data_IF_233627522796
#
_entry.id   IF_233627522796
#
_cell.length_a   1.000
_cell.length_b   1.000
_cell.length_c   1.000
_cell.angle_alpha   90.00
_cell.angle_beta   90.00
_cell.angle_gamma   90.00
#
_symmetry.space_group_name_H-M   'P 1'
#
loop_
_entity.id
_entity.type
_entity.pdbx_description
1 polymer ?
#
# COMPACT_ATOMS: atom_id res chain seq x y z
N UNK A 1 -26.55 27.48 -8.37
CA UNK A 1 -25.54 26.88 -8.40
C UNK A 1 -25.93 25.18 -8.09
N UNK A 2 -25.17 24.73 -9.48
CA UNK A 2 -25.57 23.06 -9.29
C UNK A 2 -25.54 22.52 -8.16
N UNK A 3 -26.66 21.89 -7.51
CA UNK A 3 -26.33 21.24 -6.31
C UNK A 3 -24.98 20.04 -6.41
N UNK A 4 -23.52 20.01 -5.98
CA UNK A 4 -22.71 19.36 -6.11
C UNK A 4 -23.02 17.81 -5.82
N UNK A 5 -22.64 16.98 -6.29
CA UNK A 5 -23.01 15.38 -5.58
C UNK A 5 -21.60 14.94 -4.32
N UNK A 6 -22.10 14.80 -3.64
CA UNK A 6 -21.86 14.16 -2.35
C UNK A 6 -21.23 12.85 -2.25
N UNK A 7 -19.48 12.78 -1.92
CA UNK A 7 -19.21 11.55 -1.82
C UNK A 7 -18.44 11.37 -0.38
N UNK A 8 -18.50 10.43 0.01
CA UNK A 8 -18.57 9.65 1.55
C UNK A 8 -16.98 8.74 1.64
N UNK A 9 -15.86 8.81 1.27
CA UNK A 9 -14.75 8.22 1.80
C UNK A 9 -14.15 7.23 3.36
N UNK A 10 -14.83 5.78 3.28
CA UNK A 10 -14.68 5.63 5.11
C UNK A 10 -13.65 4.72 5.01
N UNK A 11 -12.63 4.48 6.03
CA UNK A 11 -10.77 4.20 6.05
C UNK A 11 -10.92 4.07 7.42
N UNK A 12 -10.73 2.95 8.22
CA UNK A 12 -10.34 2.64 9.57
C UNK A 12 -9.56 3.44 10.22
N UNK A 13 -8.36 4.03 9.70
CA UNK A 13 -7.27 4.73 10.10
C UNK A 13 -6.70 6.07 9.23
N UNK A 14 -6.29 6.87 9.94
CA UNK A 14 -5.33 8.19 9.10
C UNK A 14 -4.35 7.78 8.02
N UNK A 15 -3.80 7.08 8.76
CA UNK A 15 -2.83 6.32 8.11
C UNK A 15 -3.21 5.94 6.13
N UNK A 16 -4.28 5.63 6.15
CA UNK A 16 -5.42 5.05 5.18
C UNK A 16 -5.21 5.80 4.18
N UNK A 17 -5.71 7.14 5.01
CA UNK A 17 -6.56 8.24 3.93
C UNK A 17 -4.98 8.68 3.74
N UNK A 18 -3.80 9.24 4.55
CA UNK A 18 -3.35 10.01 3.80
C UNK A 18 -1.97 9.08 3.14
N UNK A 19 -2.04 8.06 3.19
CA UNK A 19 -1.01 7.01 2.27
C UNK A 19 -2.01 6.95 1.20
N UNK A 20 -3.29 6.36 0.74
CA UNK A 20 -4.00 6.00 -0.35
C UNK A 20 -5.02 6.94 -0.83
N UNK A 21 -5.32 7.51 -0.21
CA UNK A 21 -6.61 8.86 -0.82
C UNK A 21 -6.46 9.95 -0.61
N UNK A 22 -5.42 10.70 -0.38
CA UNK A 22 -5.30 12.26 -0.12
C UNK A 22 -5.29 12.98 -1.76
N UNK A 23 -5.12 12.06 -2.53
CA UNK A 23 -4.16 13.08 -3.74
C UNK A 23 -5.72 13.49 -4.36
N UNK A 24 -6.52 11.82 -4.40
CA UNK A 24 -7.69 11.58 -5.28
C UNK A 24 -8.45 12.41 -4.61
N UNK A 25 -8.74 12.64 -3.17
CA UNK A 25 -9.75 13.66 -2.46
C UNK A 25 -9.50 14.98 -2.69
N UNK A 26 -8.43 15.49 -2.56
CA UNK A 26 -8.03 16.65 -3.20
C UNK A 26 -8.54 17.16 -4.40
N UNK A 27 -8.31 16.29 -5.24
CA UNK A 27 -8.77 16.56 -7.03
C UNK A 27 -10.52 16.14 -6.70
N UNK A 28 -11.04 15.46 -6.14
CA UNK A 28 -12.32 15.10 -6.54
C UNK A 28 -13.26 16.30 -5.62
N UNK A 29 -13.03 16.91 -4.71
CA UNK A 29 -12.92 17.82 -3.78
C UNK A 29 -13.35 19.57 -4.49
N UNK A 30 -12.85 19.13 -6.11
CA UNK A 30 -12.99 20.16 -6.90
C UNK A 30 -14.65 20.41 -7.70
N UNK A 31 -14.99 19.24 -8.01
CA UNK A 31 -16.34 18.89 -8.30
C UNK A 31 -16.82 17.81 -7.34
N UNK A 32 -16.69 17.76 -6.04
CA UNK A 32 -18.34 16.82 -5.30
C UNK A 32 -18.25 17.31 -4.02
N UNK A 33 -18.73 17.16 -3.20
CA UNK A 33 -18.66 17.66 -2.08
C UNK A 33 -18.20 16.50 -1.16
N UNK A 34 -16.67 16.32 -0.57
CA UNK A 34 -16.33 14.82 0.06
C UNK A 34 -16.49 15.25 1.73
N UNK A 35 -16.75 13.91 1.82
CA UNK A 35 -16.85 13.57 3.36
C UNK A 35 -15.76 12.35 3.50
N UNK A 36 -14.79 12.22 4.57
CA UNK A 36 -14.11 11.62 5.23
C UNK A 36 -14.31 11.18 6.10
N UNK A 37 -14.59 9.94 6.32
CA UNK A 37 -15.04 8.95 7.76
C UNK A 37 -13.44 8.21 7.85
N UNK A 38 -12.90 8.44 9.31
CA UNK A 38 -11.82 7.72 9.62
C UNK A 38 -11.61 7.90 11.25
N UNK A 39 -10.57 6.57 12.08
CA UNK A 39 -10.36 6.90 13.27
C UNK A 39 -9.03 7.98 13.10
N UNK A 40 -9.23 9.12 13.65
CA UNK A 40 -8.23 9.73 13.70
C UNK A 40 -8.02 10.50 15.30
N UNK A 41 -6.55 10.19 15.62
CA UNK A 41 -6.15 11.51 16.93
C UNK A 41 -5.60 12.81 16.83
N UNK A 42 -5.10 13.23 15.29
CA UNK A 42 -4.55 14.19 15.44
C UNK A 42 -5.67 15.33 15.26
N UNK A 43 -5.36 16.20 15.84
CA UNK A 43 -6.84 17.12 16.06
C UNK A 43 -6.96 18.17 14.24
N UNK A 44 -5.19 18.42 13.84
CA UNK A 44 -5.02 18.93 12.92
C UNK A 44 -4.54 18.06 11.55
N UNK A 45 -5.75 16.86 11.28
CA UNK A 45 -5.89 15.63 10.61
C UNK A 45 -6.77 16.25 9.30
N UNK A 46 -6.35 16.22 7.91
CA UNK A 46 -6.80 17.57 7.00
C UNK A 46 -7.39 18.68 7.20
N UNK A 47 -6.41 19.13 8.19
CA UNK A 47 -7.04 20.82 8.62
C UNK A 47 -6.42 21.94 7.34
N UNK A 48 -5.97 21.44 6.59
CA UNK A 48 -5.33 22.40 5.68
C UNK A 48 -6.20 22.21 4.54
N UNK A 49 -7.44 20.89 4.13
CA UNK A 49 -8.08 21.23 3.04
C UNK A 49 -9.76 21.16 4.24
N UNK A 50 -9.63 21.38 5.12
CA UNK A 50 -10.63 21.83 5.66
C UNK A 50 -12.24 22.19 4.72
N UNK A 51 -11.96 23.59 4.45
CA UNK A 51 -12.77 23.91 3.17
C UNK A 51 -13.68 23.18 2.33
N UNK A 52 -12.79 22.41 1.67
CA UNK A 52 -13.52 21.17 0.66
C UNK A 52 -13.57 19.76 1.13
N UNK A 53 -13.03 19.49 2.06
CA UNK A 53 -13.05 18.14 2.50
C UNK A 53 -13.97 17.88 3.99
N UNK A 54 -14.90 17.88 4.20
CA UNK A 54 -15.67 17.49 5.65
C UNK A 54 -14.88 16.13 6.59
N UNK A 55 -14.34 15.98 7.71
CA UNK A 55 -13.59 15.23 8.45
C UNK A 55 -14.94 14.88 9.65
N UNK A 56 -15.01 13.62 9.56
CA UNK A 56 -16.07 12.90 10.90
C UNK A 56 -15.29 11.70 11.55
N UNK A 57 -14.88 11.86 12.69
CA UNK A 57 -14.46 11.18 13.22
C UNK A 57 -15.70 9.75 13.85
N UNK A 58 -14.67 8.66 13.43
CA UNK A 58 -15.70 7.41 13.95
C UNK A 58 -14.30 6.61 14.38
N UNK A 59 -14.70 6.29 15.67
CA UNK A 59 -13.01 5.80 16.61
C UNK A 59 -13.29 3.96 16.19
N UNK A 60 -12.62 3.52 15.27
CA UNK A 60 -12.39 2.06 14.70
C UNK A 60 -11.64 1.79 15.41
N UNK A 61 -11.82 0.89 15.87
CA UNK A 61 -10.40 -0.46 16.78
C UNK A 61 -9.90 -1.02 15.45
N UNK A 62 -8.61 -1.06 14.96
CA UNK A 62 -7.97 -1.96 13.80
C UNK A 62 -8.15 -3.31 13.91
N UNK A 63 -8.28 -3.84 15.17
CA UNK A 63 -8.49 -5.57 15.50
C UNK A 63 -10.15 -5.64 15.57
N UNK A 64 -10.53 -6.42 15.53
CA UNK A 64 -12.17 -7.03 15.13
C UNK A 64 -12.48 -6.86 16.95
N UNK A 65 -13.39 -5.87 17.24
CA UNK A 65 -14.16 -5.85 18.40
C UNK A 65 -15.58 -5.64 18.55
N UNK A 66 -15.96 -6.74 19.32
CA UNK A 66 -17.50 -7.21 19.49
C UNK A 66 -18.29 -6.14 19.70
N UNK A 67 -17.27 -5.35 20.74
CA UNK A 67 -18.64 -4.19 21.58
C UNK A 67 -18.33 -3.15 20.30
N UNK A 68 -17.06 -2.69 19.95
CA UNK A 68 -16.99 -1.52 19.20
C UNK A 68 -17.43 -1.41 18.17
N UNK A 69 -17.14 -2.47 16.94
CA UNK A 69 -17.37 -2.28 15.82
C UNK A 69 -19.17 -2.42 15.69
N UNK A 70 -19.96 -2.81 16.47
CA UNK A 70 -21.66 -2.10 16.50
C UNK A 70 -21.91 -0.95 16.72
N UNK A 71 -20.99 -0.54 17.73
CA UNK A 71 -21.57 1.02 18.19
C UNK A 71 -20.64 2.00 16.83
N UNK A 72 -19.42 1.65 16.63
CA UNK A 72 -19.50 2.17 14.76
C UNK A 72 -20.15 1.73 14.02
N UNK A 73 -20.82 0.45 13.57
CA UNK A 73 -21.53 0.28 12.88
C UNK A 73 -22.54 1.29 12.68
N UNK A 74 -23.66 1.48 13.76
CA UNK A 74 -24.65 2.59 14.27
C UNK A 74 -23.89 3.81 13.91
N UNK A 75 -23.39 4.43 14.44
CA UNK A 75 -22.53 5.39 14.14
C UNK A 75 -22.96 6.03 12.47
N UNK A 76 -22.00 5.07 11.65
CA UNK A 76 -22.00 5.18 10.12
C UNK A 76 -23.39 4.80 9.58
N UNK A 77 -24.66 4.34 10.12
CA UNK A 77 -25.87 4.33 9.62
C UNK A 77 -26.61 5.50 10.42
N UNK A 78 -26.44 6.07 11.17
CA UNK A 78 -27.01 7.33 11.40
C UNK A 78 -26.06 8.72 10.83
N UNK A 79 -25.01 8.49 10.39
CA UNK A 79 -24.11 9.70 9.43
C UNK A 79 -24.72 9.61 8.38
N UNK A 80 -24.64 8.18 7.71
CA UNK A 80 -25.10 8.27 6.12
C UNK A 80 -26.99 8.47 6.30
N UNK A 81 -27.63 7.93 7.17
CA UNK A 81 -28.88 8.53 6.86
C UNK A 81 -29.44 10.32 7.14
N UNK A 82 -28.58 10.16 7.89
CA UNK A 82 -28.78 12.26 8.01
C UNK A 82 -28.06 12.89 6.86
N UNK A 83 -26.90 12.40 6.06
CA UNK A 83 -25.92 13.09 4.88
C UNK A 83 -26.56 12.82 3.57
N UNK A 84 -27.42 11.46 3.58
CA UNK A 84 -28.03 10.87 2.21
C UNK A 84 -26.60 11.38 0.90
N UNK A 85 -25.56 10.59 1.45
CA UNK A 85 -24.23 10.85 0.15
C UNK A 85 -25.15 9.90 -0.77
N UNK A 86 -24.73 10.38 -2.40
CA UNK A 86 -24.77 9.71 -3.41
C UNK A 86 -23.63 8.77 -3.84
N UNK A 87 -22.61 8.65 -3.10
CA UNK A 87 -21.75 8.05 -2.79
C UNK A 87 -20.96 7.45 -2.05
N UNK A 88 -20.87 5.96 -1.54
CA UNK A 88 -19.62 5.84 -0.56
C UNK A 88 -18.52 4.91 -1.32
N UNK A 89 -17.33 5.20 -0.89
CA UNK A 89 -16.64 4.40 -0.58
C UNK A 89 -15.64 3.85 0.07
N UNK A 90 -15.07 2.78 0.45
CA UNK A 90 -14.09 2.34 1.35
C UNK A 90 -13.23 1.55 1.08
N UNK A 91 -12.34 1.57 2.11
CA UNK A 91 -11.09 1.33 1.60
C UNK A 91 -10.42 0.41 2.87
N UNK A 92 -9.76 -0.69 2.78
CA UNK A 92 -9.68 -1.64 4.11
C UNK A 92 -10.77 -2.73 4.42
N UNK A 93 -10.54 -3.63 4.96
CA UNK A 93 -11.09 -5.12 5.18
C UNK A 93 -12.48 -4.52 6.35
N UNK A 94 -12.43 -3.88 7.08
CA UNK A 94 -13.37 -3.25 8.14
C UNK A 94 -14.45 -2.60 8.14
N UNK A 95 -13.55 -1.31 7.61
CA UNK A 95 -14.35 0.25 6.94
C UNK A 95 -15.05 -0.45 5.73
N UNK A 96 -14.80 -1.67 4.91
CA UNK A 96 -15.49 -2.23 3.60
C UNK A 96 -16.75 -2.95 4.75
N UNK A 97 -16.55 -3.76 5.34
CA UNK A 97 -17.86 -4.58 6.03
C UNK A 97 -18.56 -3.93 6.70
N UNK A 98 -18.03 -2.65 7.73
CA UNK A 98 -19.29 -1.88 8.10
C UNK A 98 -20.04 -0.98 7.26
N UNK A 99 -18.96 -0.43 6.77
CA UNK A 99 -19.26 0.63 5.47
C UNK A 99 -20.74 0.46 4.34
N UNK A 100 -19.96 -0.68 4.19
CA UNK A 100 -21.06 -1.55 2.88
C UNK A 100 -22.24 -1.56 3.26
N UNK A 101 -22.01 -2.33 4.67
CA UNK A 101 -23.36 -2.92 5.31
C UNK A 101 -24.55 -1.33 5.26
N UNK A 102 -23.79 -0.57 6.17
CA UNK A 102 -24.36 0.71 6.59
C UNK A 102 -25.03 1.06 5.14
N UNK A 103 -24.04 1.48 4.15
CA UNK A 103 -24.11 2.20 2.93
C UNK A 103 -25.80 1.39 2.36
N UNK A 104 -25.88 0.10 2.26
CA UNK A 104 -27.02 -0.59 1.72
C UNK A 104 -28.35 -0.62 2.61
N UNK A 105 -27.80 -0.75 4.41
CA UNK A 105 -29.34 -0.22 4.79
C UNK A 105 -29.83 0.95 4.88
N UNK A 106 -29.25 1.96 4.83
CA UNK A 106 -29.46 3.52 4.22
C UNK A 106 -29.97 3.49 2.97
N UNK A 107 -29.72 2.62 1.69
CA UNK A 107 -29.92 2.77 0.16
C UNK A 107 -29.21 3.86 -0.31
N UNK A 108 -28.15 3.61 0.39
CA UNK A 108 -26.48 4.71 -0.26
C UNK A 108 -26.68 4.52 -1.82
N UNK A 109 -27.24 4.48 -3.14
CA UNK A 109 -27.21 3.92 -4.63
C UNK A 109 -25.87 3.60 -5.09
N UNK A 110 -24.85 4.60 -4.62
CA UNK A 110 -23.41 4.09 -5.51
C UNK A 110 -22.13 3.82 -4.16
N UNK A 111 -22.19 2.44 -3.96
CA UNK A 111 -21.08 2.04 -2.96
C UNK A 111 -20.10 1.28 -3.65
N UNK A 112 -18.82 1.80 -3.31
CA UNK A 112 -17.73 1.54 -4.34
C UNK A 112 -17.06 0.96 -2.96
N UNK A 113 -16.19 -0.51 -2.98
CA UNK A 113 -15.36 -0.83 -2.20
C UNK A 113 -13.76 -0.94 -2.82
N UNK A 114 -12.72 -0.47 -2.36
CA UNK A 114 -11.18 -0.79 -3.00
C UNK A 114 -10.79 -2.05 -2.16
N UNK A 115 -10.16 -3.02 -2.69
CA UNK A 115 -9.88 -4.33 -2.34
C UNK A 115 -8.13 -4.09 -2.79
N UNK A 116 -7.12 -3.96 -1.35
CA UNK A 116 -5.88 -4.02 -1.44
C UNK A 116 -5.00 -4.78 -0.71
N UNK A 117 -5.71 -5.75 -0.47
CA UNK A 117 -4.87 -7.12 -0.77
C UNK A 117 -5.41 -7.61 0.52
N UNK A 118 -5.79 -9.07 0.17
CA UNK A 118 -6.42 -10.15 1.34
C UNK A 118 -6.24 -10.59 2.44
N UNK A 119 -6.51 -10.61 3.92
CA UNK A 119 -5.62 -10.93 4.97
C UNK A 119 -5.51 -13.05 4.94
N UNK A 120 -6.77 -13.36 4.32
CA UNK A 120 -7.51 -14.61 4.77
C UNK A 120 -5.98 -15.46 3.21
N UNK A 121 -5.18 -14.66 2.51
CA UNK A 121 -4.47 -15.57 1.80
C UNK A 121 -3.16 -16.04 2.74
N UNK A 122 -2.82 -15.43 3.83
CA UNK A 122 -1.85 -15.77 4.74
C UNK A 122 -2.43 -16.70 6.27
N UNK A 123 -3.89 -16.62 6.23
CA UNK A 123 -4.60 -17.73 7.09
C UNK A 123 -4.65 -18.78 6.60
N UNK A 124 -5.06 -19.99 7.81
CA UNK A 124 -5.25 -21.35 7.79
C UNK A 124 -6.88 -21.57 8.78
N UNK A 125 -7.38 -22.35 8.04
CA UNK A 125 -8.52 -23.50 8.74
C UNK A 125 -10.11 -21.84 8.93
N UNK A 126 -10.64 -22.24 9.85
CA UNK A 126 -11.56 -21.49 10.10
C UNK A 126 -11.84 -19.80 9.65
N UNK A 127 -10.37 -19.23 9.81
CA UNK A 127 -9.83 -17.96 10.36
C UNK A 127 -9.88 -17.25 8.24
N UNK A 128 -9.07 -18.23 7.68
CA UNK A 128 -9.22 -17.85 5.86
C UNK A 128 -10.86 -18.49 5.81
N UNK A 129 -11.46 -18.86 6.10
CA UNK A 129 -13.19 -18.79 5.75
C UNK A 129 -14.28 -17.78 6.02
N UNK A 130 -13.80 -17.43 7.18
CA UNK A 130 -14.13 -16.41 7.72
C UNK A 130 -14.04 -14.66 6.99
N UNK A 131 -12.66 -14.76 7.15
CA UNK A 131 -12.46 -13.31 6.02
C UNK A 131 -12.63 -13.81 4.97
N UNK A 132 -12.42 -14.74 4.01
CA UNK A 132 -12.71 -14.64 2.81
C UNK A 132 -14.04 -14.61 2.81
N UNK A 133 -15.15 -15.19 3.48
CA UNK A 133 -16.68 -15.20 3.50
C UNK A 133 -16.82 -13.49 3.89
N UNK A 134 -15.99 -12.91 4.73
CA UNK A 134 -16.31 -11.11 4.68
C UNK A 134 -16.09 -10.54 3.60
N UNK A 135 -14.98 -10.39 2.30
CA UNK A 135 -14.48 -10.48 1.28
C UNK A 135 -15.39 -10.52 0.51
N UNK A 136 -15.97 -11.80 0.23
CA UNK A 136 -17.51 -12.39 -0.67
C UNK A 136 -18.38 -11.06 -0.10
N UNK A 137 -19.00 -11.03 1.00
CA UNK A 137 -19.96 -10.13 1.66
C UNK A 137 -20.23 -8.82 1.52
N UNK A 138 -19.15 -8.10 1.52
CA UNK A 138 -18.50 -6.64 0.79
C UNK A 138 -18.80 -6.55 -0.67
N UNK A 139 -18.01 -7.64 -1.55
CA UNK A 139 -18.61 -8.06 -3.33
C UNK A 139 -20.04 -7.58 -2.92
N UNK A 140 -21.11 -8.55 -2.11
CA UNK A 140 -22.18 -8.40 -2.48
C UNK A 140 -23.11 -7.41 -2.10
N UNK A 141 -22.82 -6.60 -1.56
CA UNK A 141 -23.31 -5.33 -1.00
C UNK A 141 -22.73 -4.17 -2.20
N UNK A 142 -21.60 -4.26 -2.22
CA UNK A 142 -21.08 -3.49 -3.08
C UNK A 142 -21.44 -3.06 -4.34
N UNK A 143 -21.77 -2.36 -5.40
CA UNK A 143 -22.34 -1.79 -6.92
C UNK A 143 -20.88 -1.96 -7.63
N UNK A 144 -19.93 -1.11 -7.19
CA UNK A 144 -18.56 -1.05 -7.63
C UNK A 144 -16.83 -1.56 -6.71
N UNK A 145 -16.29 -2.22 -7.68
CA UNK A 145 -15.12 -2.20 -6.80
C UNK A 145 -14.22 -2.06 -7.85
N UNK A 146 -13.18 -1.54 -7.18
CA UNK A 146 -12.02 -1.51 -7.30
C UNK A 146 -10.63 -2.28 -6.85
N UNK A 147 -9.70 -2.71 -7.28
CA UNK A 147 -8.40 -3.73 -7.09
C UNK A 147 -7.30 -3.07 -7.64
N UNK A 148 -6.62 -3.11 -6.54
CA UNK A 148 -5.31 -2.79 -6.89
C UNK A 148 -3.99 -2.69 -7.73
N UNK A 149 -4.34 -4.42 -8.26
CA UNK A 149 -3.52 -4.63 -9.30
C UNK A 149 -4.49 -5.38 -10.25
N UNK A 150 -3.80 -5.79 -11.55
CA UNK A 150 -4.52 -7.00 -12.44
C UNK A 150 -4.27 -8.51 -12.04
N UNK A 151 -3.39 -8.32 -11.48
CA UNK A 151 -2.86 -10.12 -11.12
C UNK A 151 -3.78 -9.98 -9.85
N UNK A 152 -3.73 -9.05 -8.51
CA UNK A 152 -4.82 -9.10 -7.95
C UNK A 152 -6.38 -9.43 -8.00
N UNK A 153 -6.73 -9.11 -8.80
CA UNK A 153 -8.09 -8.93 -9.95
C UNK A 153 -8.09 -10.23 -10.21
N UNK A 154 -7.77 -11.08 -10.97
CA UNK A 154 -7.62 -12.27 -11.89
C UNK A 154 -7.88 -13.36 -10.52
N UNK A 155 -6.97 -13.11 -9.53
CA UNK A 155 -7.06 -13.78 -8.63
C UNK A 155 -7.91 -13.66 -7.19
N UNK A 156 -8.52 -12.91 -7.31
CA UNK A 156 -9.99 -12.39 -6.71
C UNK A 156 -11.30 -13.18 -7.35
N UNK A 157 -11.06 -13.23 -9.02
CA UNK A 157 -12.26 -13.71 -9.66
C UNK A 157 -11.93 -14.92 -9.56
N UNK A 158 -10.86 -15.62 -9.66
CA UNK A 158 -10.45 -17.06 -9.77
C UNK A 158 -10.94 -17.85 -8.59
N UNK A 159 -10.72 -16.99 -7.35
CA UNK A 159 -11.70 -17.18 -5.86
C UNK A 159 -12.97 -17.05 -5.82
N UNK A 160 -13.74 -16.61 -6.72
CA UNK A 160 -14.93 -15.86 -6.41
C UNK A 160 -15.27 -15.20 -5.24
N UNK A 161 -14.23 -14.16 -5.32
CA UNK A 161 -14.60 -13.38 -4.39
C UNK A 161 -15.46 -11.96 -4.87
N UNK A 162 -15.14 -11.78 -6.39
CA UNK A 162 -15.62 -10.48 -6.87
C UNK A 162 -16.20 -10.84 -7.80
N UNK A 163 -17.33 -10.35 -8.94
CA UNK A 163 -17.67 -10.35 -10.29
C UNK A 163 -17.15 -9.38 -10.69
N UNK A 164 -16.36 -9.48 -12.56
CA UNK A 164 -16.09 -8.95 -13.58
C UNK A 164 -17.00 -8.05 -13.64
N UNK A 165 -18.23 -8.05 -13.69
CA UNK A 165 -18.89 -7.03 -14.31
C UNK A 165 -18.72 -5.99 -13.83
N UNK A 166 -18.71 -5.82 -12.68
CA UNK A 166 -18.74 -4.34 -11.61
C UNK A 166 -17.24 -4.07 -10.68
N UNK A 167 -16.24 -5.24 -11.22
CA UNK A 167 -14.75 -4.85 -10.94
C UNK A 167 -14.12 -4.07 -11.64
N UNK A 168 -13.30 -3.11 -11.46
CA UNK A 168 -12.13 -2.54 -12.33
C UNK A 168 -10.94 -2.60 -11.59
N UNK A 169 -9.55 -2.21 -12.32
CA UNK A 169 -8.23 -1.56 -11.86
C UNK A 169 -8.22 -0.73 -12.95
N UNK A 170 -7.69 0.35 -12.12
CA UNK A 170 -7.04 1.61 -12.56
C UNK A 170 -5.68 1.78 -13.51
N UNK A 171 -5.78 1.70 -14.55
CA UNK A 171 -4.68 1.66 -15.53
C UNK A 171 -3.53 0.00 -15.32
N UNK A 172 -2.30 0.19 -14.93
CA UNK A 172 -1.46 -0.98 -14.67
C UNK A 172 -1.83 -1.46 -12.99
N UNK A 173 -2.56 -0.22 -12.62
CA UNK A 173 -2.73 -1.00 -10.89
C UNK A 173 -2.67 0.30 -10.13
N UNK A 174 -2.16 0.35 -8.71
CA UNK A 174 -2.22 1.08 -7.82
C UNK A 174 -3.31 1.88 -7.86
N UNK A 175 -4.46 2.37 -6.32
CA UNK A 175 -5.18 3.29 -6.38
C UNK A 175 -4.74 4.64 -5.72
N UNK A 176 -3.76 4.39 -5.59
CA UNK A 176 -2.79 6.20 -5.65
C UNK A 176 -1.88 6.37 -6.12
N UNK A 177 -1.07 5.61 -6.68
CA UNK A 177 -0.07 5.82 -7.50
C UNK A 177 1.17 6.36 -6.78
N UNK A 178 2.24 6.80 -7.62
CA UNK A 178 3.42 7.58 -6.71
C UNK A 178 3.68 9.26 -7.31
N UNK A 179 4.09 10.05 -6.13
CA UNK A 179 4.62 11.23 -6.05
C UNK A 179 6.22 11.56 -6.37
N UNK A 180 6.08 11.65 -8.08
CA UNK A 180 7.46 11.38 -8.73
C UNK A 180 8.46 12.25 -8.60
N UNK A 181 7.60 13.75 -7.74
CA UNK A 181 8.58 15.21 -7.35
C UNK A 181 8.85 14.96 -5.79
N UNK A 182 8.02 14.17 -4.97
CA UNK A 182 8.74 13.89 -3.64
C UNK A 182 9.48 12.62 -4.06
N UNK A 183 9.56 11.51 -4.39
CA UNK A 183 10.19 10.12 -5.05
C UNK A 183 11.37 10.59 -5.78
N UNK A 184 12.47 10.90 -5.61
CA UNK A 184 13.34 11.02 -6.46
C UNK A 184 14.65 11.09 -6.29
N UNK A 185 15.51 10.80 -7.60
CA UNK A 185 17.09 10.54 -6.99
C UNK A 185 18.04 11.85 -5.76
N UNK A 186 18.49 11.32 -5.38
CA UNK A 186 18.90 12.53 -4.93
C UNK A 186 20.52 12.40 -4.06
N UNK A 187 21.56 12.77 -4.44
CA UNK A 187 22.55 12.71 -4.20
C UNK A 187 23.13 12.87 -2.74
N UNK A 188 22.39 14.24 -2.90
CA UNK A 188 22.88 14.75 -1.58
C UNK A 188 21.89 13.78 -0.32
N UNK A 189 21.07 13.56 -0.60
CA UNK A 189 20.38 12.66 0.38
C UNK A 189 21.24 11.52 0.89
N UNK A 190 21.57 10.88 0.02
CA UNK A 190 22.35 9.63 -0.36
C UNK A 190 23.74 9.59 0.41
N UNK A 191 24.30 10.67 0.41
CA UNK A 191 25.73 10.71 1.01
C UNK A 191 25.45 11.63 2.20
N UNK A 192 24.89 12.00 2.93
CA UNK A 192 24.20 12.94 4.34
C UNK A 192 23.69 11.55 4.90
N UNK A 193 22.49 11.10 4.39
CA UNK A 193 22.18 9.86 5.30
C UNK A 193 22.96 8.55 5.65
N UNK A 194 23.77 7.76 4.16
CA UNK A 194 25.10 7.32 4.21
C UNK A 194 25.90 7.65 5.66
N UNK A 195 25.69 8.77 5.80
CA UNK A 195 27.30 9.09 6.72
C UNK A 195 26.73 9.41 8.12
N UNK A 196 25.22 10.00 8.39
CA UNK A 196 24.22 9.50 9.40
C UNK A 196 24.30 7.96 9.68
N UNK A 197 23.71 6.95 9.11
CA UNK A 197 24.02 5.36 9.31
C UNK A 197 25.78 5.08 9.64
N UNK A 198 26.51 5.66 9.24
CA UNK A 198 27.92 5.25 9.69
C UNK A 198 28.43 4.20 8.16
N UNK A 199 27.57 4.35 7.65
CA UNK A 199 27.70 3.35 6.32
C UNK A 199 29.10 3.43 5.17
N UNK A 200 29.42 3.30 4.91
CA UNK A 200 30.77 3.79 3.97
C UNK A 200 30.03 3.78 2.44
N UNK A 201 30.66 5.42 1.78
CA UNK A 201 30.29 5.67 0.55
C UNK A 201 30.18 4.38 -0.19
N UNK A 202 31.11 3.48 -0.88
CA UNK A 202 31.03 2.43 -1.80
C UNK A 202 30.02 1.25 -1.41
N UNK A 203 29.71 1.32 -0.05
CA UNK A 203 29.10 0.26 0.87
C UNK A 203 27.80 -0.32 -0.21
N UNK A 204 27.15 -1.40 -0.73
CA UNK A 204 25.91 -1.90 -1.42
C UNK A 204 24.83 -2.04 -0.25
N UNK A 205 23.63 -0.84 -0.41
CA UNK A 205 22.76 -0.90 0.78
C UNK A 205 21.18 -1.66 0.00
N UNK A 206 21.17 -2.92 0.68
CA UNK A 206 19.73 -3.94 0.77
C UNK A 206 18.96 -3.02 1.54
N UNK A 207 17.90 -2.11 0.97
CA UNK A 207 16.39 -1.74 1.75
C UNK A 207 15.14 -2.28 1.91
N UNK A 208 14.99 -2.71 3.11
CA UNK A 208 13.39 -3.09 3.30
C UNK A 208 12.81 -2.02 3.85
N UNK A 209 11.69 -1.63 3.53
CA UNK A 209 10.81 -0.71 3.65
C UNK A 209 9.73 -1.10 3.76
N UNK A 210 9.02 -0.92 4.84
CA UNK A 210 7.93 -1.38 5.70
C UNK A 210 7.88 -1.98 6.96
N UNK A 211 6.59 -2.09 7.42
CA UNK A 211 6.26 -2.93 8.73
C UNK A 211 6.87 -4.28 9.59
N UNK A 212 7.65 -4.67 10.14
CA UNK A 212 8.93 -5.29 9.96
C UNK A 212 7.37 -6.37 10.67
N UNK A 213 7.32 -7.56 10.21
CA UNK A 213 6.53 -8.77 10.77
C UNK A 213 7.01 -10.16 9.83
N UNK A 214 6.28 -11.31 10.06
CA UNK A 214 6.65 -12.14 9.27
C UNK A 214 5.94 -12.20 7.93
N UNK A 215 4.63 -12.17 8.02
CA UNK A 215 4.09 -11.66 6.75
C UNK A 215 4.61 -10.82 5.62
N UNK A 216 5.42 -9.91 5.78
CA UNK A 216 6.26 -8.85 5.30
C UNK A 216 7.89 -9.75 5.14
N UNK A 217 7.68 -11.14 5.13
CA UNK A 217 9.10 -11.75 5.19
C UNK A 217 10.46 -11.46 5.41
N UNK A 218 10.76 -10.61 6.58
CA UNK A 218 11.14 -10.27 6.95
C UNK A 218 12.31 -11.33 7.64
N UNK A 219 12.41 -12.25 8.02
CA UNK A 219 13.04 -13.35 8.91
C UNK A 219 13.97 -13.81 7.45
N UNK A 220 13.11 -14.77 6.50
CA UNK A 220 13.70 -15.06 5.19
C UNK A 220 14.70 -13.78 4.34
N UNK A 221 14.26 -12.76 4.66
CA UNK A 221 15.40 -11.47 4.30
C UNK A 221 17.22 -11.59 5.03
N UNK A 222 16.37 -11.54 6.31
CA UNK A 222 17.63 -11.78 6.86
C UNK A 222 18.39 -13.12 7.05
N UNK A 223 17.86 -13.98 6.97
CA UNK A 223 18.02 -15.63 6.80
C UNK A 223 18.90 -15.45 5.09
N UNK A 224 18.46 -15.12 4.15
CA UNK A 224 19.11 -15.16 3.40
C UNK A 224 20.52 -14.24 2.90
N UNK A 225 20.56 -12.96 3.75
CA UNK A 225 21.55 -11.92 3.85
C UNK A 225 22.81 -12.73 4.84
N UNK A 226 21.99 -13.44 5.52
CA UNK A 226 23.25 -14.27 6.35
C UNK A 226 23.94 -15.09 5.28
N UNK A 227 23.23 -16.01 4.87
CA UNK A 227 23.31 -17.06 4.07
C UNK A 227 24.64 -16.43 2.65
N UNK A 228 23.97 -15.27 2.12
CA UNK A 228 24.70 -14.93 0.92
C UNK A 228 26.31 -14.36 1.27
N UNK A 229 26.41 -14.07 2.46
CA UNK A 229 27.77 -14.11 3.10
C UNK A 229 28.78 -13.00 2.53
N UNK A 230 28.32 -11.53 2.38
CA UNK A 230 28.07 -10.69 1.28
C UNK A 230 29.29 -9.43 2.06
N UNK A 231 30.55 -9.20 1.63
CA UNK A 231 31.59 -8.44 1.98
C UNK A 231 30.84 -6.79 1.28
N UNK A 232 30.96 -5.58 2.48
CA UNK A 232 30.81 -4.69 2.32
C UNK A 232 29.31 -4.21 1.78
N UNK A 233 28.23 -4.98 2.10
CA UNK A 233 27.05 -4.92 2.01
C UNK A 233 26.07 -4.53 3.57
N UNK A 234 25.29 -3.91 3.50
CA UNK A 234 24.48 -3.33 4.33
C UNK A 234 22.72 -4.08 4.04
N UNK A 235 22.28 -4.63 5.28
CA UNK A 235 20.84 -4.73 5.21
C UNK A 235 20.00 -3.55 5.87
N UNK A 236 19.32 -2.84 5.61
CA UNK A 236 18.71 -1.41 6.30
C UNK A 236 17.23 -1.77 6.04
N UNK A 237 17.04 -2.17 7.58
CA UNK A 237 15.20 -2.08 7.88
C UNK A 237 14.83 -0.80 8.09
N UNK A 238 13.78 -0.27 7.84
CA UNK A 238 13.00 0.98 8.03
C UNK A 238 11.56 0.61 8.32
N UNK A 239 10.73 0.68 9.20
CA UNK A 239 9.38 0.60 9.69
C UNK A 239 8.98 0.31 11.14
N UNK A 240 7.59 0.65 11.27
CA UNK A 240 7.37 0.36 13.16
C UNK A 240 7.40 -1.77 12.50
N UNK A 241 8.50 -2.10 14.10
CA UNK A 241 8.25 -3.06 14.90
C UNK A 241 7.31 -3.90 15.00
N UNK A 242 6.88 -5.13 14.52
CA UNK A 242 5.08 -5.20 15.11
C UNK A 242 5.71 -6.85 16.15
N UNK A 243 7.03 -7.35 16.01
CA UNK A 243 7.45 -8.48 16.34
C UNK A 243 8.55 -8.91 17.39
N UNK A 244 9.34 -7.75 17.88
CA UNK A 244 10.36 -7.49 18.61
C UNK A 244 11.39 -7.83 17.90
N UNK A 245 11.96 -8.00 16.03
CA UNK A 245 12.19 -8.26 15.14
C UNK A 245 14.01 -7.78 15.94
N UNK A 246 14.20 -6.63 16.14
CA UNK A 246 15.43 -5.78 15.99
C UNK A 246 16.79 -6.65 16.92
N UNK A 247 15.57 -7.24 18.50
CA UNK A 247 16.08 -7.65 19.53
C UNK A 247 17.04 -8.69 19.45
N UNK A 248 16.69 -9.44 18.34
CA UNK A 248 16.77 -10.81 18.20
C UNK A 248 18.49 -10.92 17.07
N UNK A 249 18.28 -9.92 17.07
CA UNK A 249 19.63 -9.54 15.59
C UNK A 249 20.26 -8.42 16.09
N UNK A 250 20.47 -8.12 17.30
CA UNK A 250 21.58 -6.64 17.30
C UNK A 250 23.06 -7.28 17.53
N UNK A 251 23.35 -8.08 17.33
CA UNK A 251 25.01 -8.62 16.99
C UNK A 251 25.32 -8.68 15.84
N UNK A 252 24.62 -8.27 14.73
CA UNK A 252 24.64 -8.12 13.16
C UNK A 252 25.40 -6.95 13.03
N UNK A 253 26.57 -6.35 12.87
CA UNK A 253 26.71 -4.80 12.40
C UNK A 253 26.65 -4.54 10.85
N UNK A 254 26.31 -5.12 9.96
CA UNK A 254 26.30 -5.39 8.73
C UNK A 254 24.20 -5.20 8.52
N UNK A 255 23.31 -5.52 9.80
CA UNK A 255 21.96 -5.26 9.80
C UNK A 255 21.63 -4.15 10.40
N UNK A 256 21.22 -2.81 9.95
CA UNK A 256 20.70 -1.99 10.83
C UNK A 256 19.11 -1.89 10.36
N UNK A 257 18.51 -1.32 11.69
CA UNK A 257 16.83 -1.48 12.16
C UNK A 257 17.32 -0.06 12.75
N UNK A 258 16.10 0.86 11.57
CA UNK A 258 15.85 2.21 11.80
C UNK A 258 14.97 2.98 12.68
N UNK A 259 14.03 1.56 12.89
CA UNK A 259 12.38 2.24 13.06
C UNK A 259 11.44 2.81 11.97
N UNK A 260 10.38 2.95 12.34
CA UNK A 260 9.52 4.46 12.20
C UNK A 260 10.02 5.27 11.26
N UNK A 261 10.03 6.03 10.11
CA UNK A 261 10.27 6.97 9.42
C UNK A 261 9.01 7.70 9.07
N UNK A 262 9.37 9.14 8.72
CA UNK A 262 8.12 10.22 7.95
C UNK A 262 8.92 10.52 6.43
N UNK A 263 10.14 10.09 6.87
CA UNK A 263 10.50 10.65 5.21
C UNK A 263 11.50 9.03 4.64
N UNK A 264 10.23 8.36 4.33
CA UNK A 264 10.77 7.07 3.01
C UNK A 264 11.83 7.38 2.13
N UNK A 265 11.31 8.53 1.64
CA UNK A 265 12.15 9.28 0.15
C UNK A 265 13.35 9.16 0.47
N UNK A 266 14.10 9.29 1.98
CA UNK A 266 15.42 10.09 2.20
C UNK A 266 16.32 8.03 2.15
N UNK A 267 15.47 7.01 2.81
CA UNK A 267 15.99 6.18 3.02
C UNK A 267 16.20 5.53 0.90
N UNK A 268 14.97 5.59 0.24
CA UNK A 268 15.12 5.22 -0.96
C UNK A 268 16.25 5.82 -1.88
N UNK A 269 16.18 7.14 -1.57
CA UNK A 269 17.40 7.46 -2.40
C UNK A 269 18.73 7.14 -1.33
N UNK A 270 18.80 6.81 -0.74
CA UNK A 270 20.50 6.19 0.12
C UNK A 270 20.28 4.75 -0.11
N UNK A 271 19.43 3.87 -0.73
CA UNK A 271 19.87 2.50 -1.13
C UNK A 271 20.61 2.08 -2.71
N UNK A 272 20.30 0.98 -2.90
CA UNK A 272 20.95 0.46 -3.82
C UNK A 272 20.02 -0.56 -4.82
N UNK A 273 18.90 -1.34 -4.36
CA UNK A 273 17.88 -2.13 -4.34
C UNK A 273 16.91 -2.05 -2.88
N UNK A 274 15.51 -1.99 -3.44
CA UNK A 274 14.67 -2.52 -2.49
C UNK A 274 14.13 -4.04 -2.19
N UNK A 275 14.40 -4.63 -1.51
CA UNK A 275 13.79 -5.93 -0.96
C UNK A 275 12.43 -6.18 -0.47
N UNK A 276 11.71 -6.36 -1.22
CA UNK A 276 10.09 -6.92 -0.11
C UNK A 276 10.11 -8.37 -0.39
N UNK A 277 10.32 -9.15 0.44
CA UNK A 277 9.87 -10.90 0.07
C UNK A 277 9.03 -11.05 0.87
N UNK A 278 7.43 -10.04 0.85
CA UNK A 278 6.11 -10.22 1.27
C UNK A 278 5.17 -11.50 0.88
N UNK A 279 4.54 -12.07 1.85
CA UNK A 279 3.87 -13.17 1.70
C UNK A 279 2.40 -12.63 0.80
N UNK A 280 2.23 -11.95 1.20
CA UNK A 280 0.68 -11.19 0.54
C UNK A 280 0.97 -9.64 0.28
N UNK A 281 0.30 -8.80 -0.81
CA UNK A 281 0.51 -7.75 -0.62
C UNK A 281 -0.80 -7.53 -1.59
N UNK A 282 -1.61 -5.93 -1.50
CA UNK A 282 -2.31 -5.49 -2.59
C UNK A 282 -1.93 -5.25 -3.85
N UNK A 283 -0.73 -4.21 -3.35
CA UNK A 283 -0.03 -3.24 -4.74
C UNK A 283 1.68 -3.77 -4.66
N UNK A 284 1.74 -3.07 -2.92
CA UNK A 284 2.81 -3.39 -2.40
C UNK A 284 3.84 -1.22 -2.87
N UNK A 285 2.88 -0.16 -2.55
CA UNK A 285 2.90 1.09 -3.17
C UNK A 285 4.61 1.61 -3.05
N UNK A 286 5.66 0.66 -1.76
CA UNK A 286 6.82 0.88 -1.49
C UNK A 286 7.37 0.86 -3.05
N UNK A 287 7.17 0.00 -3.66
CA UNK A 287 7.86 -0.58 -5.13
C UNK A 287 8.29 1.03 -6.22
N UNK A 288 6.78 1.15 -6.31
CA UNK A 288 6.83 2.20 -7.35
C UNK A 288 7.44 3.67 -6.53
N UNK A 289 7.03 4.00 -5.69
CA UNK A 289 8.18 5.00 -4.95
C UNK A 289 9.83 4.99 -4.82
N UNK A 290 10.20 3.08 -4.71
CA UNK A 290 11.57 2.55 -5.07
C UNK A 290 11.78 3.15 -7.00
N UNK A 291 10.95 2.57 -7.73
CA UNK A 291 11.34 2.83 -8.83
C UNK A 291 11.43 4.35 -8.88
N UNK A 292 10.12 5.30 -8.70
CA UNK A 292 10.28 6.75 -8.72
C UNK A 292 11.78 7.38 -8.22
N UNK A 293 12.38 6.86 -7.19
CA UNK A 293 13.61 7.00 -6.86
C UNK A 293 14.71 6.79 -7.59
N UNK A 294 14.50 5.92 -8.47
CA UNK A 294 15.93 5.34 -9.56
C UNK A 294 16.27 4.09 -9.26
N UNK A 295 15.68 3.50 -7.74
CA UNK A 295 15.75 2.17 -7.28
C UNK A 295 14.99 0.85 -7.69
N UNK A 296 15.62 -0.14 -8.31
CA UNK A 296 15.16 -1.68 -8.80
C UNK A 296 14.61 -2.26 -7.60
N UNK A 297 13.55 -3.09 -7.80
CA UNK A 297 13.13 -3.69 -6.29
C UNK A 297 13.17 -5.13 -7.04
N UNK A 298 13.11 -6.40 -5.73
CA UNK A 298 13.64 -7.68 -5.58
C UNK A 298 12.24 -7.78 -4.84
N UNK A 299 11.09 -8.89 -5.36
CA UNK A 299 9.93 -8.88 -4.48
C UNK A 299 9.53 -10.39 -4.91
N UNK A 300 8.74 -10.78 -4.19
CA UNK A 300 8.03 -11.90 -4.36
C UNK A 300 7.33 -12.10 -5.55
N UNK A 301 7.06 -12.91 -6.18
CA UNK A 301 5.94 -13.83 -7.02
C UNK A 301 4.77 -13.81 -6.54
N UNK A 302 4.14 -12.90 -6.05
CA UNK A 302 2.68 -13.31 -5.54
C UNK A 302 1.72 -11.74 -6.49
N UNK A 303 0.23 -12.33 -6.23
CA UNK A 303 -0.59 -11.80 -6.97
C UNK A 303 -0.62 -9.87 -6.12
N UNK A 304 -0.78 -9.08 -6.91
CA UNK A 304 -0.40 -7.23 -6.40
C UNK A 304 1.10 -7.48 -6.48
N UNK A 305 1.76 -7.89 -6.04
CA UNK A 305 3.16 -7.29 -5.88
C UNK A 305 3.80 -7.67 -7.22
N UNK A 306 3.45 -8.48 -7.97
CA UNK A 306 4.38 -9.10 -9.45
C UNK A 306 3.87 -7.87 -10.14
N UNK A 307 3.03 -7.12 -10.14
CA UNK A 307 2.56 -6.35 -11.51
C UNK A 307 3.19 -5.21 -11.32
N UNK A 308 4.06 -4.81 -10.21
CA UNK A 308 4.85 -3.53 -9.45
C UNK A 308 6.06 -3.88 -10.29
N UNK A 309 6.90 -4.56 -11.13
CA UNK A 309 7.77 -4.98 -11.73
C UNK A 309 7.92 -5.97 -12.99
N UNK A 310 8.21 -5.56 -13.95
CA UNK A 310 8.83 -6.43 -15.33
C UNK A 310 10.14 -6.95 -14.92
N UNK A 311 9.81 -8.87 -14.89
CA UNK A 311 10.58 -9.41 -14.36
C UNK A 311 12.35 -9.33 -14.79
N UNK A 312 13.10 -9.00 -14.84
CA UNK A 312 14.41 -9.08 -15.36
C UNK A 312 14.69 -7.24 -16.14
N UNK A 313 13.73 -6.27 -16.34
CA UNK A 313 13.66 -5.43 -16.86
C UNK A 313 13.91 -3.89 -16.00
N UNK A 314 12.62 -4.48 -15.01
CA UNK A 314 12.79 -3.51 -13.92
C UNK A 314 12.80 -3.80 -12.31
N UNK A 315 12.61 -5.04 -12.09
CA UNK A 315 13.09 -5.29 -11.01
C UNK A 315 13.19 -7.16 -11.18
N UNK A 316 13.53 -7.79 -10.36
CA UNK A 316 13.98 -9.13 -9.38
C UNK A 316 12.50 -9.52 -9.02
N UNK A 317 12.35 -10.76 -9.66
CA UNK A 317 11.49 -11.72 -8.95
C UNK A 317 11.96 -12.47 -8.41
N UNK A 318 11.33 -13.20 -7.22
CA UNK A 318 11.72 -14.48 -6.46
C UNK A 318 10.51 -15.55 -5.91
N UNK A 319 10.37 -16.85 -5.34
CA UNK A 319 9.79 -17.32 -5.19
C UNK A 319 9.44 -17.58 -3.51
N UNK A 320 8.20 -17.07 -3.15
CA UNK A 320 7.76 -17.21 -2.01
C UNK A 320 8.48 -17.61 -0.59
N UNK A 321 9.27 -17.72 0.24
CA UNK A 321 9.86 -17.84 1.48
C UNK A 321 11.05 -19.12 0.89
N UNK A 322 11.30 -18.39 -0.50
CA UNK A 322 12.82 -19.55 -1.07
C UNK A 322 13.90 -18.46 -0.74
N UNK A 323 14.22 -19.05 0.13
CA UNK A 323 15.91 -18.16 1.12
C UNK A 323 17.05 -18.36 0.11
N UNK A 324 17.12 -19.70 -0.71
CA UNK A 324 18.25 -19.73 -1.18
C UNK A 324 17.87 -18.83 -2.96
N UNK A 325 16.96 -18.77 -3.29
CA UNK A 325 16.76 -17.87 -4.36
C UNK A 325 16.80 -16.27 -4.17
N UNK A 326 16.03 -15.87 -3.07
CA UNK A 326 16.96 -14.41 -2.68
C UNK A 326 18.17 -14.39 -2.40
N UNK A 327 18.57 -15.46 -1.66
CA UNK A 327 20.64 -15.24 -1.10
C UNK A 327 20.87 -15.34 -2.64
N UNK A 328 20.36 -15.91 -3.61
CA UNK A 328 21.40 -15.80 -5.02
C UNK A 328 21.10 -14.35 -5.78
N UNK A 329 20.01 -13.65 -5.71
CA UNK A 329 19.75 -12.67 -6.01
C UNK A 329 20.54 -11.34 -5.36
N UNK A 330 20.74 -11.56 -4.18
CA UNK A 330 21.31 -10.77 -3.05
C UNK A 330 23.10 -10.66 -3.72
N UNK A 331 23.17 -11.57 -3.86
CA UNK A 331 24.54 -12.22 -4.55
C UNK A 331 24.94 -11.58 -5.45
N UNK A 332 23.73 -11.53 -6.81
CA UNK A 332 23.81 -10.78 -8.19
C UNK A 332 24.00 -9.68 -8.39
N UNK A 333 23.12 -9.14 -7.43
CA UNK A 333 22.83 -7.46 -7.25
C UNK A 333 23.93 -7.01 -6.78
N UNK A 334 24.78 -7.36 -5.85
CA UNK A 334 26.01 -6.89 -5.05
C UNK A 334 26.83 -6.60 -5.71
N UNK A 335 27.25 -7.74 -6.36
CA UNK A 335 28.58 -7.74 -7.93
C UNK A 335 28.15 -7.61 -9.01
N UNK A 336 27.18 -7.33 -9.41
CA UNK A 336 26.30 -6.28 -10.89
C UNK A 336 25.93 -4.80 -11.20
N UNK A 337 26.92 -4.12 -10.45
CA UNK A 337 26.42 -2.72 -10.17
C UNK A 337 25.64 -2.15 -11.40
N UNK A 338 25.84 -2.66 -12.61
CA UNK A 338 25.49 -2.11 -14.03
C UNK A 338 23.98 -2.70 -14.16
N UNK A 339 23.73 -3.67 -13.75
CA UNK A 339 22.40 -4.12 -13.77
C UNK A 339 21.89 -3.63 -12.98
N UNK A 340 22.24 -3.41 -11.92
CA UNK A 340 20.96 -3.06 -11.11
C UNK A 340 21.00 -1.41 -11.96
N UNK A 341 21.80 -0.18 -11.91
CA UNK A 341 21.76 0.59 -12.53
C UNK A 341 20.69 0.60 -13.83
N UNK A 342 20.61 -0.44 -14.80
CA UNK A 342 20.05 -0.77 -15.58
C UNK A 342 18.24 -0.93 -15.64
N UNK A 343 17.97 -1.88 -14.90
CA UNK A 343 16.78 -2.24 -13.56
C UNK A 343 16.65 -0.75 -13.14
N UNK A 344 17.30 -0.05 -12.22
CA UNK A 344 16.26 1.14 -11.71
C UNK A 344 16.22 2.23 -12.62
N UNK A 345 16.76 2.55 -13.69
CA UNK A 345 16.62 3.45 -14.58
C UNK A 345 15.28 3.23 -15.63
N UNK A 346 14.88 1.75 -15.75
CA UNK A 346 13.85 1.36 -16.74
C UNK A 346 12.55 1.55 -15.22
N UNK A 347 13.02 0.92 -14.62
CA UNK A 347 12.05 0.97 -13.23
C UNK A 347 11.17 2.50 -12.74
N UNK A 348 12.59 3.64 -12.88
CA UNK A 348 11.98 4.94 -12.76
C UNK A 348 10.85 5.36 -13.98
N UNK A 349 11.69 5.15 -15.02
CA UNK A 349 10.91 5.51 -16.45
C UNK A 349 9.23 5.25 -16.38
N UNK A 350 9.12 3.93 -16.28
CA UNK A 350 7.96 2.76 -15.36
C UNK A 350 6.79 3.76 -14.89
N UNK A 351 7.79 4.03 -13.56
CA UNK A 351 6.88 4.53 -12.67
C UNK A 351 6.28 6.46 -12.85
N UNK A 352 7.18 7.10 -13.86
CA UNK A 352 6.92 8.32 -14.36
C UNK A 352 5.52 7.98 -15.50
N UNK A 353 5.54 6.93 -16.27
CA UNK A 353 4.70 6.97 -17.57
C UNK A 353 3.23 6.38 -16.53
N UNK A 354 3.38 5.28 -16.03
CA UNK A 354 2.99 4.60 -15.90
C UNK A 354 1.81 4.76 -14.09
N UNK A 355 2.40 4.97 -13.13
CA UNK A 355 2.17 5.04 -12.13
C UNK A 355 2.32 6.31 -11.20
N UNK A 356 2.46 7.62 -12.28
CA UNK A 356 2.85 8.84 -11.41
C UNK A 356 1.27 9.06 -10.82
N UNK A 357 0.94 9.81 -9.34
CA UNK A 357 -0.09 9.71 -9.07
C UNK A 357 -1.24 10.63 -9.72
N UNK A 358 -1.00 11.95 -10.70
CA UNK A 358 -1.89 12.64 -11.42
C UNK A 358 -2.30 11.41 -12.17
N UNK A 359 -2.04 10.44 -13.15
CA UNK A 359 -2.18 9.96 -13.51
C UNK A 359 -3.85 8.99 -13.46
N UNK A 360 -3.27 8.49 -11.85
CA UNK A 360 -3.89 7.82 -11.34
C UNK A 360 -5.80 8.58 -10.72
N UNK A 361 -5.44 10.10 -10.22
CA UNK A 361 -6.05 10.38 -10.00
C UNK A 361 -7.64 10.88 -10.76
N UNK A 362 -6.68 10.97 -12.41
CA UNK A 362 -7.73 10.85 -13.57
C UNK A 362 -8.24 10.00 -13.56
N UNK A 363 -8.02 8.72 -13.13
CA UNK A 363 -8.93 7.43 -13.68
C UNK A 363 -9.55 7.66 -12.05
N UNK A 364 -9.49 8.07 -11.10
CA UNK A 364 -10.61 8.15 -9.94
C UNK A 364 -11.81 9.38 -10.64
N UNK A 365 -11.00 10.43 -10.51
CA UNK A 365 -12.27 11.72 -11.61
C UNK A 365 -13.17 10.52 -12.60
N UNK A 366 -12.58 10.35 -13.88
CA UNK A 366 -13.29 9.92 -14.80
C UNK A 366 -14.59 8.86 -14.31
N UNK A 367 -13.72 7.75 -13.37
CA UNK A 367 -14.51 7.17 -12.39
C UNK A 367 -15.62 7.07 -12.16
N UNK A 368 -16.16 8.75 -11.28
CA UNK A 368 -16.61 9.43 -10.53
C UNK A 368 -17.65 10.03 -11.18
N UNK A 369 -17.55 10.47 -12.75
CA UNK A 369 -17.38 11.15 -13.77
C UNK A 369 -18.79 10.46 -14.28
N UNK A 370 -18.29 9.07 -14.57
CA UNK A 370 -18.53 8.24 -15.58
C UNK A 370 -19.98 7.56 -14.41
N UNK A 371 -20.05 7.39 -13.57
CA UNK A 371 -20.78 6.73 -12.63
C UNK A 371 -21.89 7.37 -11.73
N UNK A 372 -21.90 8.58 -11.29
CA UNK A 372 -22.41 9.76 -10.90
C UNK A 372 -23.21 10.49 -12.02
#
# INVERSE_FOLDING_TARGET
MENKKSICFVATVEFAVNSFLLNHLIELSKFYNITVITSHKNKNFLSSYKKNIKVINVNFVRRINIFYDPICFLQLVMIFWKNRFDAVSTITPKAGMLGMLASYITFIPMRVHCYTGQIWVTELGIRRILFRSVDKFINILSTHNIVDSKSQYNFLVDEFIIREDKSFVFGPGSICGVNVTKFKPSVKIRLSLRKKLKIPKSAFIFLFLGRLNKDKGVYDLIKAFKQANLDSCFLLFVGPDEEGIPSKFQHCNNIIFQGFSSSPQDFLASADILCLPSYREGFGNVVIEAAAAGIPSMVSNISGLSDTVVKNKTGLLHNVRDIDEISKLLKLTSKNKKLVKELGRAAMIRAVEEFNSDLIVNHWVKFYENVL
#
